data_IF_823530521702
#
_entry.id   IF_823530521702
#
_cell.length_a   1.000
_cell.length_b   1.000
_cell.length_c   1.000
_cell.angle_alpha   90.00
_cell.angle_beta   90.00
_cell.angle_gamma   90.00
#
_symmetry.space_group_name_H-M   'P 1'
#
loop_
_entity.id
_entity.type
_entity.pdbx_description
1 polymer ?
#
# COMPACT_ATOMS: atom_id res chain seq x y z
N UNK A 1 -5.34 23.37 -0.54
CA UNK A 1 -5.29 21.73 -1.17
C UNK A 1 -5.35 21.22 -0.23
N UNK A 2 -6.07 20.05 -0.56
CA UNK A 2 -6.87 19.05 0.22
C UNK A 2 -6.29 17.64 1.40
N UNK A 3 -4.78 17.75 1.16
CA UNK A 3 -4.07 17.03 1.90
C UNK A 3 -2.57 17.39 2.68
N UNK A 4 -2.60 17.42 3.53
CA UNK A 4 -0.83 17.89 4.74
C UNK A 4 -0.31 16.56 4.89
N UNK A 5 0.92 16.06 4.65
CA UNK A 5 1.93 15.34 4.71
C UNK A 5 2.30 15.68 6.23
N UNK A 6 1.91 15.00 7.40
CA UNK A 6 2.60 15.71 8.52
C UNK A 6 3.42 14.52 9.24
N UNK A 7 4.85 14.73 9.51
CA UNK A 7 5.37 13.74 10.37
C UNK A 7 6.73 14.96 11.34
N UNK A 8 4.95 14.52 12.50
CA UNK A 8 5.94 15.59 13.57
C UNK A 8 7.45 14.70 14.46
N UNK A 9 8.49 15.49 14.69
CA UNK A 9 9.66 15.37 15.45
C UNK A 9 9.53 13.93 16.72
N UNK A 10 8.22 14.26 17.47
CA UNK A 10 8.19 13.32 18.57
C UNK A 10 7.34 12.21 18.26
N UNK A 11 7.48 11.82 16.51
CA UNK A 11 7.48 10.60 16.32
C UNK A 11 8.62 10.16 15.43
N UNK A 12 8.89 8.77 15.40
CA UNK A 12 9.84 8.10 14.61
C UNK A 12 9.74 8.71 12.82
N UNK A 13 11.20 9.13 12.41
CA UNK A 13 11.10 9.09 11.01
C UNK A 13 10.66 8.39 10.01
N UNK A 14 9.14 8.24 9.76
CA UNK A 14 9.06 6.67 8.98
C UNK A 14 8.75 6.89 7.50
N UNK A 15 8.91 8.27 7.02
CA UNK A 15 9.62 8.67 5.55
C UNK A 15 10.57 8.05 5.31
N UNK A 16 11.49 7.49 5.75
CA UNK A 16 12.46 6.55 5.08
C UNK A 16 12.37 5.17 5.22
N UNK A 17 11.08 4.88 6.00
CA UNK A 17 10.15 3.41 5.46
C UNK A 17 9.18 3.29 4.38
N UNK A 18 8.95 4.54 4.19
CA UNK A 18 7.97 4.07 2.64
C UNK A 18 6.77 4.96 3.58
N UNK A 19 6.18 5.76 4.31
CA UNK A 19 5.30 6.08 4.67
C UNK A 19 4.85 7.14 5.59
N UNK A 20 4.25 7.88 5.26
CA UNK A 20 3.96 8.86 6.19
C UNK A 20 3.19 8.93 7.70
N UNK A 21 3.49 9.60 8.60
CA UNK A 21 3.11 9.31 9.70
C UNK A 21 1.23 9.74 10.17
N UNK A 22 1.23 10.89 9.46
CA UNK A 22 0.13 11.39 9.96
C UNK A 22 -0.18 11.89 8.09
N UNK A 23 -1.62 12.07 7.75
CA UNK A 23 -2.03 12.53 6.68
C UNK A 23 -3.61 13.27 7.21
N UNK A 24 -3.37 14.84 7.31
CA UNK A 24 -4.97 15.24 7.36
C UNK A 24 -5.40 15.49 6.09
N UNK A 25 -6.91 15.78 5.73
CA UNK A 25 -7.38 16.09 4.03
C UNK A 25 -9.24 16.22 4.44
N UNK A 26 -9.25 17.11 3.58
CA UNK A 26 -10.68 17.66 3.32
C UNK A 26 -11.10 17.55 2.02
N UNK A 27 -10.48 16.30 0.84
CA UNK A 27 -10.97 16.19 0.29
C UNK A 27 -12.65 15.49 -0.02
N UNK A 28 -13.18 15.78 -1.17
CA UNK A 28 -14.82 15.35 -1.08
C UNK A 28 -15.18 14.21 -1.63
N UNK A 29 -14.07 13.17 -1.94
CA UNK A 29 -14.85 11.71 -2.13
C UNK A 29 -13.38 10.83 -1.60
N UNK A 30 -14.26 9.62 -0.89
CA UNK A 30 -13.20 8.93 -0.27
C UNK A 30 -13.50 7.47 -0.89
N UNK A 31 -12.28 7.16 -1.28
CA UNK A 31 -12.06 6.00 -2.31
C UNK A 31 -12.20 4.88 -1.11
N UNK A 32 -12.73 3.46 -1.04
CA UNK A 32 -12.47 2.41 -0.46
C UNK A 32 -11.95 1.42 -1.31
N UNK A 33 -10.54 0.86 -0.97
CA UNK A 33 -10.63 -0.21 -1.80
C UNK A 33 -10.36 -2.01 -1.11
N UNK A 34 -10.70 -2.47 -1.86
CA UNK A 34 -10.94 -4.13 -0.97
C UNK A 34 -9.31 -4.23 -1.34
N UNK A 35 -9.04 -5.37 -0.27
CA UNK A 35 -7.61 -5.89 -0.34
C UNK A 35 -6.98 -6.33 -2.05
N UNK A 36 -5.97 -6.09 -1.99
CA UNK A 36 -5.61 -5.96 -3.52
C UNK A 36 -4.13 -7.24 -3.24
N UNK A 37 -4.32 -8.34 -3.68
CA UNK A 37 -3.03 -9.58 -4.11
C UNK A 37 -2.33 -9.42 -5.00
N UNK A 38 -1.33 -10.12 -5.51
CA UNK A 38 -0.46 -10.22 -6.57
C UNK A 38 -0.65 -10.65 -7.67
N UNK A 39 -1.92 -10.72 -8.29
CA UNK A 39 -2.56 -11.39 -9.17
C UNK A 39 -3.40 -10.60 -9.97
N UNK A 40 -3.40 -11.00 -11.29
CA UNK A 40 -3.86 -10.18 -12.63
C UNK A 40 -5.44 -10.60 -12.59
N UNK A 41 -6.11 -9.80 -13.56
CA UNK A 41 -7.60 -10.06 -13.65
C UNK A 41 -8.07 -11.48 -14.08
N UNK A 42 -7.26 -12.30 -13.85
CA UNK A 42 -8.00 -13.73 -15.10
C UNK A 42 -7.20 -14.66 -13.33
N UNK A 43 -6.82 -14.48 -12.45
CA UNK A 43 -6.07 -15.12 -11.05
C UNK A 43 -5.07 -15.42 -11.53
N UNK A 44 -4.25 -15.21 -12.24
CA UNK A 44 -2.86 -15.52 -12.19
C UNK A 44 -1.85 -14.83 -11.51
N UNK A 45 -0.42 -15.60 -10.72
CA UNK A 45 0.30 -15.13 -9.83
C UNK A 45 1.52 -15.04 -10.82
N UNK A 46 2.19 -13.67 -10.52
CA UNK A 46 3.41 -14.03 -11.12
C UNK A 46 4.46 -14.85 -11.07
N UNK A 47 4.38 -14.87 -9.74
CA UNK A 47 5.95 -15.47 -8.53
C UNK A 47 5.30 -15.90 -7.28
N UNK A 48 4.55 -16.66 -7.29
CA UNK A 48 3.68 -17.42 -5.67
C UNK A 48 4.75 -17.29 -4.53
N UNK A 49 6.34 -17.68 -4.60
CA UNK A 49 7.21 -17.39 -3.61
C UNK A 49 8.25 -16.24 -3.82
N UNK A 50 7.61 -15.03 -4.04
CA UNK A 50 8.61 -13.89 -4.42
C UNK A 50 8.04 -12.74 -3.95
N UNK A 51 7.64 -12.58 -2.66
CA UNK A 51 6.86 -10.83 -1.94
C UNK A 51 7.56 -9.78 -2.58
N UNK A 52 8.38 -9.37 -3.16
CA UNK A 52 8.41 -8.08 -3.83
C UNK A 52 7.77 -8.65 -4.72
N UNK A 53 7.55 -9.35 -6.06
CA UNK A 53 6.54 -8.96 -6.91
C UNK A 53 5.48 -9.12 -6.73
N UNK A 54 4.94 -10.38 -5.62
CA UNK A 54 3.60 -9.49 -5.24
C UNK A 54 3.18 -8.50 -4.71
N UNK A 55 3.96 -7.61 -3.90
CA UNK A 55 4.07 -6.35 -3.37
C UNK A 55 3.87 -5.38 -4.64
N UNK A 56 4.78 -5.28 -5.67
CA UNK A 56 4.35 -4.41 -6.44
C UNK A 56 3.19 -4.87 -7.91
N UNK A 57 2.75 -5.99 -7.69
CA UNK A 57 1.39 -5.77 -8.33
C UNK A 57 0.52 -5.92 -8.06
N UNK A 58 0.42 -6.46 -6.37
CA UNK A 58 -0.99 -6.00 -5.29
C UNK A 58 -1.10 -4.26 -5.43
N UNK A 59 0.26 -3.56 -5.63
CA UNK A 59 -0.07 -1.98 -5.31
C UNK A 59 -0.58 -1.41 -6.84
N UNK A 60 0.24 -2.11 -7.50
CA UNK A 60 -0.83 -1.67 -9.25
C UNK A 60 -2.11 -2.13 -9.13
N UNK A 61 -2.82 -2.93 -8.17
CA UNK A 61 -3.74 -3.45 -9.03
C UNK A 61 -4.52 -1.83 -8.09
N UNK A 62 -4.27 -1.83 -6.83
CA UNK A 62 -4.38 -0.40 -6.11
C UNK A 62 -4.87 0.33 -7.05
N UNK A 63 -3.57 0.96 -7.40
CA UNK A 63 -3.59 2.26 -8.81
C UNK A 63 -4.79 1.91 -9.90
N UNK A 64 -4.91 0.97 -10.40
CA UNK A 64 -6.06 0.69 -11.12
C UNK A 64 -7.22 0.67 -10.54
N UNK A 65 -7.74 0.25 -9.33
CA UNK A 65 -8.61 0.67 -8.85
C UNK A 65 -8.88 2.18 -8.35
N UNK A 66 -7.94 3.10 -7.69
CA UNK A 66 -8.20 4.52 -7.71
C UNK A 66 -8.21 5.46 -9.13
N UNK A 67 -7.43 4.57 -10.37
CA UNK A 67 -7.96 5.34 -11.40
C UNK A 67 -9.35 5.13 -11.78
N UNK A 68 -9.72 3.94 -11.27
CA UNK A 68 -11.45 3.62 -11.58
C UNK A 68 -12.56 4.53 -11.23
N UNK A 69 -11.87 5.18 -10.17
CA UNK A 69 -12.80 5.87 -9.08
C UNK A 69 -12.30 7.68 -10.09
N UNK A 70 -11.29 7.61 -11.21
CA UNK A 70 -10.66 9.12 -11.05
C UNK A 70 -9.59 9.76 -10.37
N UNK A 71 -9.03 8.53 -9.68
CA UNK A 71 -7.99 9.66 -9.10
C UNK A 71 -6.50 8.79 -9.61
N UNK A 72 -5.36 9.09 -8.71
CA UNK A 72 -4.00 8.70 -9.26
C UNK A 72 -3.95 8.31 -8.01
N UNK A 73 -2.63 7.24 -8.14
CA UNK A 73 -1.63 6.53 -6.25
C UNK A 73 -1.56 7.78 -5.67
N UNK A 74 -1.41 8.94 -6.25
CA UNK A 74 -1.06 10.03 -5.57
C UNK A 74 -1.96 10.42 -4.36
N UNK A 75 -3.46 9.98 -4.75
CA UNK A 75 -4.40 10.21 -4.17
C UNK A 75 -4.72 8.92 -2.53
N UNK A 76 -4.17 8.03 -2.79
CA UNK A 76 -3.77 7.02 -1.38
C UNK A 76 -3.08 7.84 -0.15
N UNK A 77 -4.48 7.62 0.57
CA UNK A 77 -3.98 8.38 2.01
C UNK A 77 -3.76 7.02 2.86
N UNK A 78 -3.85 5.84 2.51
CA UNK A 78 -3.81 4.80 3.89
C UNK A 78 -3.55 3.11 3.40
N UNK A 79 -2.23 3.18 3.43
CA UNK A 79 -2.50 1.81 3.47
C UNK A 79 -2.64 0.53 4.85
N UNK A 80 -3.10 -0.55 4.72
CA UNK A 80 -2.91 -1.99 5.49
C UNK A 80 -2.02 -2.98 4.56
N UNK A 81 -0.85 -3.37 4.90
CA UNK A 81 -0.21 -4.51 4.37
C UNK A 81 -0.42 -5.66 4.86
N UNK A 82 -0.95 -6.94 4.95
CA UNK A 82 -1.14 -8.06 5.52
C UNK A 82 0.06 -8.88 4.71
N UNK A 83 0.80 -9.32 5.82
CA UNK A 83 1.96 -10.49 4.98
C UNK A 83 2.34 -11.75 6.10
N UNK A 84 2.51 -12.64 5.02
CA UNK A 84 1.89 -14.03 5.62
C UNK A 84 3.70 -14.56 6.42
N UNK A 85 3.35 -14.98 7.65
CA UNK A 85 4.12 -15.90 8.36
C UNK A 85 5.64 -14.85 8.53
N UNK A 86 6.79 -15.92 8.15
CA UNK A 86 8.20 -15.26 8.39
C UNK A 86 8.18 -13.87 7.13
N UNK A 87 7.20 -14.02 6.24
CA UNK A 87 7.89 -12.99 5.41
C UNK A 87 8.01 -11.59 6.21
N UNK A 88 6.69 -11.30 6.75
CA UNK A 88 6.89 -10.18 7.87
C UNK A 88 8.43 -9.65 8.27
N UNK A 89 9.21 -10.83 8.79
CA UNK A 89 10.73 -10.51 9.09
C UNK A 89 11.58 -9.75 7.86
N UNK A 90 11.09 -10.04 6.77
CA UNK A 90 11.90 -10.27 5.60
C UNK A 90 11.76 -9.25 4.22
N UNK A 91 10.70 -8.12 5.26
CA UNK A 91 9.64 -6.66 4.77
C UNK A 91 11.05 -5.60 3.90
N UNK A 92 12.05 -5.91 3.56
CA UNK A 92 13.01 -4.97 3.34
C UNK A 92 12.78 -4.34 1.95
N UNK A 93 12.15 -5.48 0.90
CA UNK A 93 11.68 -5.44 -0.30
C UNK A 93 10.46 -4.59 -0.29
N UNK A 94 9.68 -4.50 0.72
CA UNK A 94 8.51 -4.28 0.73
C UNK A 94 8.70 -2.67 0.80
N UNK A 95 9.52 -2.10 1.57
CA UNK A 95 9.91 -0.93 2.06
C UNK A 95 10.54 -0.05 0.45
N UNK A 96 11.44 -0.72 0.27
CA UNK A 96 12.40 0.02 -0.99
C UNK A 96 11.05 -0.04 -2.52
N UNK A 97 9.93 -1.14 -2.21
CA UNK A 97 9.13 -1.13 -3.27
C UNK A 97 7.93 0.17 -3.02
N UNK A 98 7.83 0.76 -1.91
CA UNK A 98 6.67 1.70 -1.44
C UNK A 98 7.74 2.94 -2.31
N UNK A 99 9.12 2.80 -1.39
CA UNK A 99 9.85 4.43 -1.29
C UNK A 99 9.63 4.45 -3.04
N UNK A 100 9.29 3.74 -3.73
CA UNK A 100 10.02 3.45 -5.29
C UNK A 100 8.40 4.09 -6.15
N UNK A 101 7.14 3.46 -5.40
CA UNK A 101 5.93 3.52 -6.29
C UNK A 101 5.28 4.75 -6.00
N UNK A 102 5.28 5.52 -4.86
CA UNK A 102 4.91 6.45 -4.30
C UNK A 102 5.95 7.54 -4.70
N UNK A 103 5.44 9.00 -5.16
CA UNK A 103 6.71 10.63 -4.65
C UNK A 103 7.12 10.52 -3.49
N UNK A 104 7.76 10.45 -3.25
CA UNK A 104 8.59 11.25 -1.66
C UNK A 104 7.97 11.92 -0.78
N UNK A 105 7.01 12.83 -1.51
CA UNK A 105 6.56 13.87 -0.64
C UNK A 105 4.75 13.37 -0.70
N UNK A 106 4.63 12.28 -0.81
CA UNK A 106 3.22 12.16 -0.92
C UNK A 106 2.92 10.41 -0.72
N UNK A 107 3.99 10.24 0.14
CA UNK A 107 3.65 8.93 0.64
C UNK A 107 2.71 8.84 1.97
N UNK A 108 1.77 7.44 1.60
CA UNK A 108 0.84 7.55 2.40
C UNK A 108 1.01 6.86 3.98
N UNK A 109 -0.24 7.11 4.74
CA UNK A 109 -0.13 6.37 6.04
C UNK A 109 0.00 4.74 6.09
N UNK A 110 0.92 4.15 6.32
CA UNK A 110 0.80 2.22 6.41
C UNK A 110 0.72 1.86 7.90
N UNK A 111 0.53 0.45 8.20
CA UNK A 111 0.78 -0.23 8.82
C UNK A 111 0.86 -1.95 8.30
N UNK A 112 1.84 -2.38 8.70
CA UNK A 112 2.31 -3.61 8.55
C UNK A 112 1.60 -4.90 9.37
N UNK A 113 1.14 -5.76 9.20
CA UNK A 113 0.70 -6.54 9.59
C UNK A 113 1.08 -8.56 9.18
N UNK A 114 1.46 -8.53 10.39
CA UNK A 114 1.95 -10.40 10.09
C UNK A 114 0.97 -11.06 10.35
N UNK A 115 0.15 -12.37 9.55
CA UNK A 115 -0.40 -12.76 9.36
C UNK A 115 -0.62 -14.11 9.26
N UNK A 116 -0.86 -14.86 9.93
CA UNK A 116 -0.82 -16.89 9.66
C UNK A 116 -1.07 -17.20 7.88
N UNK A 117 -1.63 -16.59 7.87
CA UNK A 117 -2.39 -16.75 6.06
C UNK A 117 -3.28 -16.03 5.03
N UNK A 118 -3.47 -15.50 3.90
CA UNK A 118 -4.14 -15.53 3.33
C UNK A 118 -5.14 -16.02 2.75
N UNK A 119 -6.38 -15.78 2.05
CA UNK A 119 -7.33 -16.05 1.25
C UNK A 119 -7.01 -17.56 0.41
N UNK A 120 -5.75 -17.38 -0.62
CA UNK A 120 -5.24 -18.60 -0.96
C UNK A 120 -3.35 -18.45 -0.62
N UNK A 121 -3.18 -19.73 -0.09
CA UNK A 121 -1.58 -20.10 -0.03
C UNK A 121 -0.58 -19.75 -0.98
N UNK A 122 -1.21 -19.34 -1.94
CA UNK A 122 -0.09 -18.45 -2.82
C UNK A 122 0.26 -16.99 -2.81
N UNK A 123 -1.07 -16.23 -1.63
CA UNK A 123 -0.73 -15.10 -1.46
C UNK A 123 0.58 -14.72 -0.02
N UNK A 124 1.42 -14.12 -0.11
CA UNK A 124 2.22 -13.64 0.55
C UNK A 124 1.83 -12.52 1.16
N UNK A 125 1.19 -11.68 0.39
CA UNK A 125 1.19 -10.05 0.92
C UNK A 125 -0.59 -9.83 0.38
N UNK A 126 -1.35 -9.46 1.03
CA UNK A 126 -2.83 -8.34 0.42
C UNK A 126 -2.00 -7.25 1.13
N UNK A 127 -2.53 -6.14 0.53
CA UNK A 127 -2.86 -4.46 0.37
C UNK A 127 -4.02 -4.05 0.40
N UNK A 128 -4.48 -3.41 1.22
CA UNK A 128 -5.97 -2.47 1.54
C UNK A 128 -5.60 -0.83 1.58
N UNK A 129 -6.35 -0.35 0.86
CA UNK A 129 -6.06 0.90 0.62
C UNK A 129 -7.41 2.22 0.59
N UNK A 130 -7.55 3.23 0.86
CA UNK A 130 -7.83 4.27 0.91
C UNK A 130 -7.42 5.48 0.54
N UNK A 131 -8.15 5.88 -0.71
CA UNK A 131 -7.96 7.34 -1.20
C UNK A 131 -8.74 7.93 -1.09
N UNK A 132 -8.44 9.38 -1.02
CA UNK A 132 -9.28 10.67 -1.28
C UNK A 132 -8.80 11.82 -2.21
N UNK A 133 -10.20 11.96 -2.97
CA UNK A 133 -9.94 12.87 -4.24
C UNK A 133 -10.43 14.06 -4.11
N UNK A 134 -10.02 15.46 -4.86
CA UNK A 134 -10.44 16.16 -4.20
C UNK A 134 -11.69 16.83 -4.90
#
# INVERSE_FOLDING_TARGET
MSKAYLNPHDLFPSQQYGFSQVIATNGKTTVYLSGQVGWNAKREIIDPLDLGTQTRRALENVEIGVKAAGGTRTDVVSLRLYIVGEHIHHAQDVKEILLDFFPPDKLPTSTWIGVPALASRDFLIEIEAIAVLN
#
